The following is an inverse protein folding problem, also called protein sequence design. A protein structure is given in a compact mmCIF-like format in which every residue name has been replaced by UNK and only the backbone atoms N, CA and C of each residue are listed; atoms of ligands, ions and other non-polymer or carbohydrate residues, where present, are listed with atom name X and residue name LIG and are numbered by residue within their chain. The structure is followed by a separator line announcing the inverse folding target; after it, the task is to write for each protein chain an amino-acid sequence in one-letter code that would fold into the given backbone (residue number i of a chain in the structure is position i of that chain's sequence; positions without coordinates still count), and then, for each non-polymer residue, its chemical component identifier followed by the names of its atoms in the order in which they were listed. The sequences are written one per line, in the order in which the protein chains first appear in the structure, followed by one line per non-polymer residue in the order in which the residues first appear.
data_IF_378261063353
#
_entry.id   IF_378261063353
#
_cell.length_a   1.000
_cell.length_b   1.000
_cell.length_c   1.000
_cell.angle_alpha   90.00
_cell.angle_beta   90.00
_cell.angle_gamma   90.00
#
_symmetry.space_group_name_H-M   'P 1'
#
loop_
_entity.id
_entity.type
_entity.pdbx_description
1 polymer ?
#
# COMPACT_ATOMS: atom_id res chain seq x y z
N UNK A 1 18.76 -14.54 -25.85
CA UNK A 1 17.91 -13.86 -25.67
C UNK A 1 17.54 -13.71 -24.25
N UNK A 2 18.13 -12.46 -23.94
CA UNK A 2 17.93 -12.31 -22.02
C UNK A 2 16.13 -11.58 -22.76
N UNK A 3 15.50 -12.49 -21.80
CA UNK A 3 14.05 -11.55 -21.68
C UNK A 3 13.89 -10.71 -21.05
N UNK A 4 13.67 -9.20 -21.36
CA UNK A 4 13.45 -8.15 -20.36
C UNK A 4 12.51 -8.52 -18.62
N UNK A 5 13.01 -8.63 -17.85
CA UNK A 5 12.49 -8.80 -16.48
C UNK A 5 11.03 -8.00 -16.34
N UNK A 6 9.81 -8.75 -16.34
CA UNK A 6 8.46 -7.70 -16.57
C UNK A 6 8.70 -7.13 -15.19
N UNK A 7 8.07 -5.64 -15.14
CA UNK A 7 8.61 -4.61 -14.66
C UNK A 7 8.06 -4.59 -13.38
N UNK A 8 6.58 -5.60 -12.62
CA UNK A 8 6.42 -5.89 -11.30
C UNK A 8 6.13 -7.37 -11.06
N UNK A 9 7.40 -8.24 -12.00
CA UNK A 9 7.62 -9.92 -11.07
C UNK A 9 5.92 -10.07 -12.22
N UNK A 10 5.42 -11.38 -12.03
CA UNK A 10 4.09 -11.61 -12.84
C UNK A 10 3.01 -11.24 -12.82
N UNK A 11 2.92 -9.90 -11.87
CA UNK A 11 1.45 -9.28 -12.37
C UNK A 11 0.90 -8.67 -13.24
N UNK A 12 -0.47 -8.86 -13.56
CA UNK A 12 -0.95 -8.33 -14.83
C UNK A 12 -1.35 -6.67 -14.68
N UNK A 13 -1.05 -5.89 -15.43
CA UNK A 13 -1.63 -4.57 -15.13
C UNK A 13 -2.87 -4.63 -15.82
N UNK A 14 -4.25 -5.04 -14.69
CA UNK A 14 -5.47 -4.78 -14.97
C UNK A 14 -6.04 -3.63 -15.50
N UNK A 15 -5.64 -2.61 -15.09
CA UNK A 15 -6.27 -1.32 -15.86
C UNK A 15 -5.06 -0.20 -15.10
N UNK A 16 -5.17 0.48 -16.37
CA UNK A 16 -4.21 2.08 -16.60
C UNK A 16 -4.91 2.95 -15.27
N UNK A 17 -4.51 4.00 -14.70
CA UNK A 17 -4.85 5.10 -13.72
C UNK A 17 -4.99 6.61 -14.32
N UNK A 18 -4.01 6.41 -15.36
CA UNK A 18 -4.14 7.27 -16.18
C UNK A 18 -5.68 7.83 -17.12
N UNK A 19 -5.94 9.19 -16.37
CA UNK A 19 -7.24 9.84 -16.68
C UNK A 19 -8.37 8.53 -16.48
N UNK A 20 -8.06 7.81 -15.32
CA UNK A 20 -9.42 6.97 -15.07
C UNK A 20 -10.37 7.56 -14.43
N UNK A 21 -11.71 7.45 -14.94
CA UNK A 21 -12.79 8.68 -14.47
C UNK A 21 -12.92 7.27 -12.76
N UNK A 22 -13.65 7.90 -12.21
CA UNK A 22 -14.12 7.97 -10.99
C UNK A 22 -14.72 6.62 -10.72
N UNK A 23 -15.77 6.75 -11.50
CA UNK A 23 -16.59 5.27 -11.92
C UNK A 23 -16.35 4.25 -12.40
N UNK A 24 -15.12 4.26 -13.41
CA UNK A 24 -14.85 3.08 -13.60
C UNK A 24 -13.60 2.57 -12.63
N UNK A 25 -12.71 3.43 -12.34
CA UNK A 25 -11.90 3.21 -11.01
C UNK A 25 -13.07 2.54 -9.61
N UNK A 26 -13.71 2.56 -9.24
CA UNK A 26 -14.84 2.25 -8.62
C UNK A 26 -15.40 0.65 -8.83
N UNK A 27 -15.57 0.38 -10.13
CA UNK A 27 -16.21 -0.13 -11.01
C UNK A 27 -14.89 -1.57 -11.05
N UNK A 28 -13.47 -1.27 -10.92
CA UNK A 28 -12.41 -2.02 -10.89
C UNK A 28 -11.97 -2.48 -9.58
N UNK A 29 -12.10 -1.68 -8.71
CA UNK A 29 -12.27 -2.21 -7.35
C UNK A 29 -13.24 -3.04 -6.71
N UNK A 30 -14.16 -3.12 -7.16
CA UNK A 30 -15.25 -4.11 -7.17
C UNK A 30 -15.04 -6.07 -7.71
N UNK A 31 -14.44 -5.46 -8.60
CA UNK A 31 -14.22 -6.87 -8.99
C UNK A 31 -13.17 -8.29 -8.14
N UNK A 32 -12.18 -7.42 -6.91
CA UNK A 32 -11.76 -8.05 -5.79
C UNK A 32 -11.43 -7.61 -5.24
N UNK A 33 -10.48 -7.83 -4.35
CA UNK A 33 -9.74 -7.40 -2.65
C UNK A 33 -8.80 -7.00 -2.83
N UNK A 34 -9.00 -5.31 -2.94
CA UNK A 34 -7.31 -4.70 -3.06
C UNK A 34 -6.47 -4.74 -1.62
N UNK A 35 -5.86 -4.26 -1.54
CA UNK A 35 -4.57 -4.07 -0.45
C UNK A 35 -4.69 -3.46 0.32
N UNK A 36 -5.65 -2.31 0.42
CA UNK A 36 -6.20 -1.65 1.59
C UNK A 36 -7.39 -2.32 2.12
N UNK A 37 -8.25 -3.54 1.59
CA UNK A 37 -9.32 -4.61 2.11
C UNK A 37 -8.34 -5.33 2.95
N UNK A 38 -7.40 -5.62 2.81
CA UNK A 38 -7.03 -6.90 3.23
C UNK A 38 -6.17 -7.19 4.49
N UNK A 39 -6.46 -6.52 4.84
CA UNK A 39 -6.92 -6.17 7.02
C UNK A 39 -7.89 -6.32 7.41
N UNK A 40 -8.94 -5.89 6.84
CA UNK A 40 -10.75 -5.75 7.12
C UNK A 40 -10.77 -7.98 6.28
N UNK A 41 -10.29 -8.20 5.23
CA UNK A 41 -10.67 -9.67 4.85
C UNK A 41 -10.10 -10.46 5.78
N UNK A 42 -8.79 -10.49 6.77
CA UNK A 42 -8.57 -10.93 8.06
C UNK A 42 -9.22 -10.76 9.39
N UNK A 43 -10.33 -9.96 9.24
CA UNK A 43 -10.22 -9.47 10.48
C UNK A 43 -9.65 -8.79 11.41
N UNK A 44 -8.58 -7.93 10.96
CA UNK A 44 -7.41 -7.15 11.75
C UNK A 44 -7.25 -5.91 11.43
N UNK A 45 -8.75 -5.37 10.73
CA UNK A 45 -8.64 -3.87 10.84
C UNK A 45 -9.46 -3.25 11.75
N UNK A 46 -9.28 -1.99 12.36
CA UNK A 46 -9.62 -1.53 13.56
C UNK A 46 -11.22 -0.33 13.19
N UNK A 47 -10.67 -0.35 11.52
CA UNK A 47 -11.83 0.72 10.87
C UNK A 47 -13.11 -0.18 9.97
N UNK A 48 -12.46 -1.32 9.92
CA UNK A 48 -13.92 -2.10 9.16
C UNK A 48 -14.02 -3.68 9.75
N UNK A 49 -15.37 -4.35 9.35
CA UNK A 49 -15.07 -5.22 9.95
C UNK A 49 -15.50 -6.48 8.66
N UNK A 50 -15.59 -7.57 8.67
CA UNK A 50 -15.24 -8.44 7.37
C UNK A 50 -16.48 -8.45 6.47
N UNK A 51 -17.50 -8.52 7.29
CA UNK A 51 -18.87 -8.63 6.70
C UNK A 51 -19.40 -7.19 6.09
N UNK A 52 -18.81 -6.12 6.72
CA UNK A 52 -19.28 -5.05 6.01
C UNK A 52 -18.46 -4.84 4.28
N UNK A 53 -17.33 -5.64 4.45
CA UNK A 53 -16.39 -5.85 3.18
C UNK A 53 -16.98 -6.55 2.60
N UNK A 54 -17.72 -7.71 3.07
CA UNK A 54 -18.42 -8.95 1.82
C UNK A 54 -19.34 -8.05 1.35
N UNK A 55 -20.35 -7.34 1.89
CA UNK A 55 -21.14 -6.62 1.69
C UNK A 55 -21.30 -5.28 0.32
N UNK A 56 -20.04 -4.97 0.46
CA UNK A 56 -20.00 -3.93 -0.41
C UNK A 56 -18.62 -5.04 -1.63
N UNK A 57 -18.48 -5.47 -2.09
CA UNK A 57 -18.06 -6.48 -2.81
C UNK A 57 -18.86 -7.56 -3.59
N UNK A 58 -19.89 -7.74 -3.21
CA UNK A 58 -20.82 -8.58 -3.58
C UNK A 58 -21.98 -7.43 -3.98
N UNK A 59 -21.92 -6.31 -4.24
CA UNK A 59 -22.99 -5.10 -4.66
C UNK A 59 -24.30 -5.10 -3.68
N UNK A 60 -24.29 -5.62 -2.11
CA UNK A 60 -25.13 -5.64 -1.55
C UNK A 60 -25.40 -3.95 -0.78
N UNK A 61 -23.89 -3.86 -0.66
CA UNK A 61 -23.83 -2.07 0.12
C UNK A 61 -22.83 -1.44 -0.89
N UNK A 62 -23.42 -0.06 -1.11
CA UNK A 62 -22.49 1.02 -1.75
C UNK A 62 -21.05 1.10 -0.42
N UNK A 63 -20.66 1.48 -1.10
CA UNK A 63 -19.12 1.56 -0.42
C UNK A 63 -19.15 3.17 0.47
N UNK A 64 -19.09 3.61 1.42
CA UNK A 64 -18.77 4.74 1.98
C UNK A 64 -18.34 5.71 1.23
N UNK A 65 -18.70 7.18 0.63
CA UNK A 65 -17.81 7.97 0.26
C UNK A 65 -17.26 8.88 1.37
N UNK A 66 -15.58 8.25 1.41
CA UNK A 66 -14.82 8.83 2.12
C UNK A 66 -13.92 10.35 1.52
N UNK A 67 -14.44 10.86 0.26
CA UNK A 67 -13.56 11.83 -0.06
C UNK A 67 -13.66 13.50 0.62
N UNK A 68 -14.92 13.36 1.82
CA UNK A 68 -14.63 14.47 2.44
C UNK A 68 -14.45 14.27 3.59
N UNK A 69 -13.28 13.27 3.59
CA UNK A 69 -12.83 13.27 5.10
C UNK A 69 -11.18 14.07 4.87
N UNK A 70 -10.99 14.78 6.17
CA UNK A 70 -9.80 15.26 5.99
C UNK A 70 -9.14 14.92 5.54
N UNK A 71 -8.28 13.28 6.59
CA UNK A 71 -7.40 12.39 6.62
C UNK A 71 -7.27 11.93 4.84
N UNK A 72 -8.40 12.09 3.87
CA UNK A 72 -8.10 11.66 2.49
C UNK A 72 -7.43 12.80 1.69
N UNK A 73 -8.15 14.09 2.29
CA UNK A 73 -7.58 14.88 1.11
C UNK A 73 -5.60 15.59 1.70
N UNK A 74 -5.68 15.37 3.06
CA UNK A 74 -4.16 15.44 3.44
C UNK A 74 -2.87 14.19 2.99
N UNK A 75 -4.22 12.92 2.93
CA UNK A 75 -3.17 11.68 2.00
C UNK A 75 -2.68 12.04 0.52
N UNK A 76 -3.92 12.60 -0.14
CA UNK A 76 -3.41 12.77 -1.53
C UNK A 76 -2.73 13.66 -1.64
N UNK A 77 -2.81 15.11 -1.04
CA UNK A 77 -1.94 16.34 -1.06
C UNK A 77 -0.65 15.76 -0.15
N UNK A 78 -0.92 15.03 0.22
CA UNK A 78 1.13 14.85 1.17
C UNK A 78 1.67 14.00 0.42
N UNK A 79 1.10 13.02 -0.36
CA UNK A 79 1.60 11.77 -1.00
C UNK A 79 3.26 11.66 -1.85
N UNK A 80 2.88 12.94 -2.66
CA UNK A 80 4.08 13.63 -3.30
C UNK A 80 4.99 14.37 -2.74
N UNK A 81 4.43 14.69 -1.61
CA UNK A 81 5.90 15.47 -0.73
C UNK A 81 6.68 14.49 0.07
N UNK A 82 6.10 13.49 0.37
CA UNK A 82 6.53 12.96 1.28
C UNK A 82 7.46 11.79 -0.07
N UNK A 83 7.01 11.54 -1.07
CA UNK A 83 7.80 10.92 -1.93
C UNK A 83 8.92 11.53 -2.11
N UNK A 84 8.97 12.56 -2.45
CA UNK A 84 9.67 14.16 -2.66
C UNK A 84 11.29 13.30 -1.49
N UNK A 85 10.47 13.80 -0.56
CA UNK A 85 11.75 13.60 1.30
C UNK A 85 12.04 12.29 1.04
N UNK A 86 11.38 11.08 0.94
CA UNK A 86 12.12 9.89 0.74
C UNK A 86 13.09 9.70 -0.45
N UNK A 87 12.93 10.46 -1.19
CA UNK A 87 14.10 10.15 -2.63
C UNK A 87 15.07 11.15 -1.71
N UNK A 88 15.03 12.38 -0.99
CA UNK A 88 16.44 12.92 -1.02
C UNK A 88 16.58 12.80 0.55
N UNK A 89 16.06 12.08 1.33
CA UNK A 89 16.93 11.12 2.86
C UNK A 89 17.66 9.57 2.23
N UNK A 90 17.02 8.97 1.37
CA UNK A 90 17.16 7.65 1.06
C UNK A 90 18.43 8.01 0.02
N UNK A 91 18.19 8.59 -0.98
CA UNK A 91 19.18 8.79 -2.45
C UNK A 91 18.49 7.70 -3.59
N UNK A 92 17.40 7.24 -2.89
CA UNK A 92 16.84 6.10 -3.90
C UNK A 92 15.64 6.81 -4.84
N UNK A 93 15.61 6.98 -5.70
CA UNK A 93 14.26 6.95 -6.87
C UNK A 93 13.38 6.37 -6.59
N UNK A 94 12.28 7.49 -6.99
CA UNK A 94 10.73 6.65 -6.76
C UNK A 94 9.88 7.03 -8.06
N UNK A 95 9.16 6.38 -8.58
CA UNK A 95 7.75 6.87 -9.56
C UNK A 95 6.52 6.19 -9.53
N UNK A 96 5.48 6.65 -9.46
CA UNK A 96 4.20 6.38 -9.79
C UNK A 96 4.30 4.82 -10.52
N UNK A 97 3.03 4.22 -9.73
CA UNK A 97 2.93 3.40 -11.08
C UNK A 97 1.19 3.03 -11.22
N UNK A 98 1.20 3.78 -12.55
CA UNK A 98 -0.28 4.80 -12.99
C UNK A 98 -0.71 2.85 -13.30
N UNK A 99 -1.18 1.71 -12.74
CA UNK A 99 -2.39 0.78 -12.62
C UNK A 99 -2.71 0.25 -11.63
N UNK A 100 -4.02 -0.24 -12.32
CA UNK A 100 -4.38 -1.68 -11.07
C UNK A 100 -3.52 -2.48 -11.64
N UNK A 101 -3.15 -3.16 -10.63
CA UNK A 101 -2.36 -4.68 -10.60
C UNK A 101 -3.16 -5.89 -10.14
N UNK A 102 -2.96 -6.93 -10.69
CA UNK A 102 -3.91 -8.09 -10.42
C UNK A 102 -2.46 -9.15 -10.18
N UNK A 103 -2.81 -10.22 -9.38
CA UNK A 103 -2.16 -11.36 -9.21
C UNK A 103 -2.44 -12.13 -10.18
N UNK A 104 -1.33 -12.90 -10.56
CA UNK A 104 -1.75 -13.86 -11.79
C UNK A 104 -2.38 -14.88 -12.27
N UNK A 105 -2.55 -15.73 -10.76
CA UNK A 105 -3.43 -16.73 -10.36
C UNK A 105 -4.39 -16.48 -9.31
N UNK A 106 -4.27 -15.54 -8.69
CA UNK A 106 -5.45 -15.67 -7.90
C UNK A 106 -6.26 -14.39 -7.89
N UNK A 107 -7.14 -13.98 -8.95
CA UNK A 107 -7.29 -13.26 -9.79
C UNK A 107 -8.16 -12.44 -8.99
N UNK A 108 -8.65 -12.51 -7.95
CA UNK A 108 -9.52 -11.75 -6.95
C UNK A 108 -8.56 -10.72 -6.17
N UNK A 109 -7.09 -10.77 -6.18
CA UNK A 109 -6.36 -10.10 -5.15
C UNK A 109 -5.55 -8.86 -6.64
N UNK A 110 -5.93 -7.71 -5.94
CA UNK A 110 -5.91 -6.56 -6.61
C UNK A 110 -4.70 -5.53 -5.70
N UNK A 111 -3.92 -4.88 -6.34
CA UNK A 111 -3.05 -3.59 -5.49
C UNK A 111 -3.37 -2.30 -6.47
N UNK A 112 -2.98 -1.33 -5.69
CA UNK A 112 -2.58 -0.11 -5.99
C UNK A 112 -1.39 0.17 -5.30
N UNK A 113 -0.08 0.87 -5.80
CA UNK A 113 0.76 0.75 -5.38
C UNK A 113 0.89 2.65 -5.34
N UNK A 114 1.33 2.94 -4.42
CA UNK A 114 1.65 4.62 -4.39
C UNK A 114 2.68 4.87 -5.16
N UNK A 115 3.89 4.51 -4.44
CA UNK A 115 5.63 4.60 -5.14
C UNK A 115 6.20 3.70 -5.03
N UNK A 116 6.71 3.09 -6.95
CA UNK A 116 7.69 1.82 -7.08
C UNK A 116 9.15 2.64 -6.69
N UNK A 117 9.78 2.21 -5.81
CA UNK A 117 11.06 2.23 -5.76
C UNK A 117 11.87 1.45 -6.87
N UNK A 118 12.90 2.75 -6.98
CA UNK A 118 13.72 2.32 -8.23
C UNK A 118 15.27 2.34 -8.20
N UNK A 119 16.59 1.31 -8.65
CA UNK A 119 17.65 1.49 -8.47
C UNK A 119 18.44 1.40 -6.90
N UNK A 120 17.57 0.54 -6.39
CA UNK A 120 18.01 0.16 -4.94
C UNK A 120 19.00 -1.19 -5.55
N UNK A 121 19.88 -1.74 -4.92
CA UNK A 121 20.84 -2.77 -5.23
C UNK A 121 20.47 -4.26 -5.53
N UNK A 122 19.38 -4.52 -4.40
CA UNK A 122 18.63 -5.68 -4.38
C UNK A 122 17.52 -5.56 -5.48
N UNK A 123 17.10 -4.30 -6.03
CA UNK A 123 16.18 -4.49 -7.04
C UNK A 123 15.14 -3.68 -6.98
N UNK A 124 13.82 -3.19 -7.94
CA UNK A 124 12.82 -2.74 -7.30
C UNK A 124 11.80 -2.98 -6.15
N UNK A 125 11.59 -1.89 -5.44
CA UNK A 125 10.70 -2.09 -4.46
C UNK A 125 9.16 -1.68 -4.48
N UNK A 126 8.86 -1.29 -3.36
CA UNK A 126 7.08 -0.38 -2.88
C UNK A 126 7.60 0.52 -1.70
N UNK A 127 6.42 1.73 -2.14
CA UNK A 127 6.96 2.40 -1.24
C UNK A 127 5.63 2.93 -0.87
N UNK A 128 4.88 2.78 0.07
CA UNK A 128 3.73 2.57 0.74
C UNK A 128 3.61 3.87 1.84
N UNK A 129 2.72 4.93 1.43
CA UNK A 129 2.56 6.41 2.40
C UNK A 129 1.38 6.22 2.82
N UNK A 130 1.42 6.75 4.32
CA UNK A 130 0.46 7.42 4.89
C UNK A 130 0.72 8.35 5.81
N UNK A 131 -0.14 9.49 5.83
CA UNK A 131 -0.19 10.24 7.05
C UNK A 131 -0.70 10.39 7.99
N UNK A 132 -0.44 10.41 8.98
CA UNK A 132 -0.91 10.06 10.70
C UNK A 132 -1.21 11.47 10.93
N UNK A 133 -2.61 11.49 11.60
CA UNK A 133 -2.98 12.58 12.45
C UNK A 133 -2.58 12.06 13.52
N UNK A 134 -2.72 13.36 14.54
CA UNK A 134 -2.43 13.19 16.00
C UNK A 134 -3.01 12.27 16.81
N UNK A 135 -4.32 12.22 16.60
CA UNK A 135 -4.89 11.00 16.99
C UNK A 135 -4.52 9.65 16.36
N UNK A 136 -3.84 9.50 15.61
CA UNK A 136 -3.79 8.30 14.97
C UNK A 136 -2.21 7.81 15.04
N UNK A 137 -0.94 9.03 15.82
CA UNK A 137 0.19 8.98 16.17
C UNK A 137 0.31 7.71 17.00
N UNK A 138 -0.57 7.48 18.32
CA UNK A 138 -0.29 6.63 19.44
C UNK A 138 0.16 5.22 18.68
N UNK A 139 -1.10 4.89 17.30
CA UNK A 139 -0.66 3.50 16.91
C UNK A 139 0.52 2.91 16.45
N UNK A 140 1.19 3.43 16.10
CA UNK A 140 2.99 4.27 15.34
C UNK A 140 4.24 4.00 16.47
N UNK A 141 3.50 4.39 17.76
CA UNK A 141 4.52 3.83 18.62
C UNK A 141 5.55 2.78 18.86
N UNK A 142 4.65 1.30 18.25
CA UNK A 142 5.23 0.58 18.95
C UNK A 142 5.65 0.02 17.51
N UNK A 143 5.62 0.60 16.39
CA UNK A 143 5.82 0.26 14.83
C UNK A 143 4.85 0.56 14.18
N UNK A 144 5.10 -0.32 12.75
CA UNK A 144 3.79 -0.41 11.82
C UNK A 144 2.36 -1.03 12.66
N UNK A 145 1.28 -0.31 12.49
CA UNK A 145 0.11 -1.15 12.62
C UNK A 145 -0.26 -2.40 11.58
N UNK A 146 -0.10 -3.39 12.44
CA UNK A 146 -0.81 -4.53 11.92
C UNK A 146 -1.74 -4.65 10.29
N UNK A 147 -2.85 -3.44 10.70
CA UNK A 147 -3.79 -3.31 9.34
C UNK A 147 -2.80 -2.62 8.13
N UNK A 148 -1.48 -2.02 8.18
CA UNK A 148 -0.71 -1.40 7.08
C UNK A 148 0.21 -2.57 7.06
N UNK A 149 0.70 -3.70 7.66
CA UNK A 149 1.38 -4.54 7.67
C UNK A 149 0.83 -5.80 6.20
N UNK A 150 -0.52 -5.93 7.07
CA UNK A 150 -1.41 -6.91 5.77
C UNK A 150 -1.62 -6.16 4.88
N UNK A 151 -1.84 -4.81 4.64
CA UNK A 151 -1.62 -3.74 3.09
C UNK A 151 -0.59 -4.34 2.16
N UNK A 152 0.62 -4.13 3.07
CA UNK A 152 1.71 -4.07 2.05
C UNK A 152 2.36 -5.73 2.26
N UNK A 153 1.95 -6.19 2.61
CA UNK A 153 2.16 -7.92 2.64
C UNK A 153 0.87 -8.75 1.47
N UNK A 154 -0.36 -7.96 1.18
CA UNK A 154 -0.90 -8.05 -0.04
C UNK A 154 -0.58 -7.42 -1.57
N UNK A 155 0.39 -6.31 -1.08
CA UNK A 155 0.60 -5.76 -2.20
C UNK A 155 2.14 -6.45 -3.02
N UNK A 156 3.18 -6.98 -2.27
CA UNK A 156 3.91 -8.16 -2.48
C UNK A 156 3.57 -9.57 -2.66
N UNK A 157 2.52 -9.58 -2.17
CA UNK A 157 1.94 -11.15 -2.89
C UNK A 157 1.34 -10.94 -4.38
N UNK A 158 0.54 -9.71 -4.16
CA UNK A 158 -0.35 -9.29 -5.84
C UNK A 158 1.37 -9.26 -6.92
N UNK A 159 2.55 -8.45 -6.83
CA UNK A 159 3.88 -8.35 -7.44
C UNK A 159 4.62 -9.53 -7.66
N UNK A 160 4.18 -10.16 -6.74
CA UNK A 160 5.07 -11.66 -6.96
C UNK A 160 6.50 -11.57 -7.69
N UNK A 161 6.90 -10.60 -7.11
CA UNK A 161 8.62 -10.69 -7.67
C UNK A 161 9.29 -12.08 -6.88
N UNK A 162 9.68 -12.58 -7.76
CA UNK A 162 10.64 -13.70 -7.61
C UNK A 162 12.49 -13.10 -7.32
N UNK A 163 12.43 -12.01 -7.46
CA UNK A 163 13.39 -10.61 -7.51
C UNK A 163 13.17 -10.21 -6.69
N UNK A 164 12.50 -10.00 -5.67
CA UNK A 164 12.17 -9.47 -4.11
C UNK A 164 12.34 -10.59 -3.40
N UNK A 165 13.76 -10.40 -2.43
CA UNK A 165 13.62 -11.61 -1.53
C UNK A 165 12.34 -11.35 -0.68
N UNK A 166 11.62 -11.87 -0.12
CA UNK A 166 10.85 -11.79 0.81
C UNK A 166 11.20 -10.92 1.97
N UNK A 167 12.27 -10.77 1.96
CA UNK A 167 13.19 -10.11 3.39
C UNK A 167 13.81 -9.41 2.46
N UNK A 168 13.80 -8.38 1.36
CA UNK A 168 14.16 -7.05 1.43
C UNK A 168 13.13 -5.83 1.20
N UNK A 169 13.20 -5.53 2.70
CA UNK A 169 12.15 -4.11 2.52
C UNK A 169 12.51 -2.78 2.03
N UNK A 170 12.06 -3.02 0.67
CA UNK A 170 11.67 -1.60 0.04
C UNK A 170 9.92 -1.59 1.36
N UNK A 171 9.98 -1.01 2.33
CA UNK A 171 8.69 -0.81 2.61
C UNK A 171 9.36 0.79 3.76
N UNK A 172 8.34 1.47 2.94
CA UNK A 172 8.82 3.20 4.04
C UNK A 172 7.62 3.65 4.32
N UNK A 173 6.89 3.61 5.36
CA UNK A 173 5.64 4.21 5.60
C UNK A 173 6.30 5.49 6.20
N UNK A 174 6.02 6.91 5.91
CA UNK A 174 6.12 7.94 6.42
C UNK A 174 4.82 8.95 6.68
N UNK A 175 4.50 9.00 7.85
CA UNK A 175 3.88 9.37 8.81
C UNK A 175 4.53 10.96 9.07
N UNK A 176 4.07 12.08 8.82
CA UNK A 176 3.83 13.74 9.39
C UNK A 176 3.00 13.85 10.21
N UNK A 177 3.07 14.10 11.90
CA UNK A 177 2.05 14.49 12.86
C UNK A 177 2.62 15.85 13.18
N UNK A 178 1.27 16.71 13.24
CA UNK A 178 1.57 17.87 13.39
C UNK A 178 0.78 17.62 14.82
N UNK A 179 1.96 17.64 16.18
CA UNK A 179 1.44 18.16 17.44
C UNK A 179 1.10 19.65 17.51
N UNK A 180 0.39 20.17 18.31
CA UNK A 180 0.56 21.37 18.63
C UNK A 180 1.56 22.16 19.18
N UNK A 181 2.69 21.50 19.85
CA UNK A 181 3.83 22.15 19.88
C UNK A 181 5.34 21.02 19.56
N UNK A 182 5.09 19.83 18.89
CA UNK A 182 5.97 19.29 18.27
C UNK A 182 5.65 18.52 16.82
N UNK A 183 6.72 18.90 15.62
CA UNK A 183 6.88 17.98 14.49
C UNK A 183 6.90 16.39 14.56
N UNK A 184 6.13 15.12 14.94
CA UNK A 184 6.52 14.41 15.16
C UNK A 184 7.50 13.87 13.69
N UNK A 185 8.99 13.57 13.79
CA UNK A 185 9.95 13.01 12.34
C UNK A 185 9.15 12.21 11.75
N UNK A 186 9.45 12.76 10.65
CA UNK A 186 9.09 11.56 9.17
C UNK A 186 9.96 10.10 9.82
N UNK A 187 9.14 9.29 10.09
CA UNK A 187 9.67 8.18 10.57
C UNK A 187 9.24 7.48 9.25
N UNK A 188 10.33 5.94 9.58
CA UNK A 188 10.83 5.37 8.21
C UNK A 188 11.35 3.92 8.80
N UNK A 189 10.03 3.07 8.87
CA UNK A 189 9.92 1.96 9.31
C UNK A 189 10.70 1.31 8.11
N UNK A 190 11.82 0.75 8.22
CA UNK A 190 12.61 -0.86 7.78
C UNK A 190 12.03 -1.44 8.47
N UNK A 191 11.50 -2.57 8.00
CA UNK A 191 11.22 -4.18 8.94
C UNK A 191 12.56 -4.84 9.16
N UNK A 192 12.56 -4.76 10.66
CA UNK A 192 13.39 -5.47 11.26
C UNK A 192 12.00 -6.26 11.44
N UNK A 193 12.04 -7.69 10.67
CA UNK A 193 11.09 -8.82 11.45
C UNK A 193 9.70 -8.76 10.88
N UNK A 194 9.21 -9.57 9.55
CA UNK A 194 8.46 -9.86 9.71
C UNK A 194 8.08 -11.45 8.85
N UNK A 195 9.28 -12.42 8.93
CA UNK A 195 9.21 -13.29 8.73
C UNK A 195 9.33 -14.64 9.81
N UNK A 196 10.02 -14.31 11.10
CA UNK A 196 10.39 -15.43 11.97
C UNK A 196 8.82 -15.66 12.70
N UNK A 197 7.62 -14.88 12.40
CA UNK A 197 6.18 -15.55 12.82
C UNK A 197 5.29 -16.04 12.06
N UNK A 198 6.22 -17.03 10.50
CA UNK A 198 4.63 -17.67 9.92
C UNK A 198 5.77 -18.85 9.28
N UNK A 199 7.44 -19.20 9.63
CA UNK A 199 7.72 -20.36 9.91
C UNK A 199 7.91 -20.72 10.61
N UNK A 200 7.29 -20.73 11.96
CA UNK A 200 7.30 -22.00 13.12
C UNK A 200 5.88 -22.50 13.17
N UNK A 201 5.62 -23.03 12.22
CA UNK A 201 4.50 -24.19 12.47
C UNK A 201 4.47 -25.56 11.59
#
# INVERSE_FOLDING_TARGET
MMKAKAKYGQATRLASTTDLPREQWLAIRKLGIGSSDAAVAVGLSPYRCPLSLWLEKTGRKEPEDISHKEAVLWGIELEPVLAQVYTKRTGYRVRRVNAVLQHPEHLFMLANLDREVVGHPDGPGILEIKTASYHSAPQWEEGVPVAYQCQVLHQLAVIRSDTLPLLTPTFWLITSCRSANNIMPITFFLPAFIASSFYSA
#
